data_IF_046509420870
#
_entry.id   IF_046509420870
#
_cell.length_a   1.000
_cell.length_b   1.000
_cell.length_c   1.000
_cell.angle_alpha   90.00
_cell.angle_beta   90.00
_cell.angle_gamma   90.00
#
_symmetry.space_group_name_H-M   'P 1'
#
loop_
_entity.id
_entity.type
_entity.pdbx_description
1 polymer ?
#
# COMPACT_ATOMS: atom_id res chain seq x y z
N UNK A 1 -9.69 5.91 1.34
CA UNK A 1 -8.75 6.56 0.27
C UNK A 1 -7.74 7.46 0.80
N UNK A 2 -8.70 8.91 1.49
CA UNK A 2 -7.53 9.60 1.65
C UNK A 2 -6.78 9.43 3.00
N UNK A 3 -7.01 8.67 3.74
CA UNK A 3 -6.14 8.27 4.71
C UNK A 3 -4.73 7.90 4.48
N UNK A 4 -5.62 6.97 3.46
CA UNK A 4 -3.74 5.93 2.70
C UNK A 4 -3.27 6.83 2.15
N UNK A 5 -3.59 7.38 0.91
CA UNK A 5 -2.55 8.77 0.37
C UNK A 5 -2.07 9.47 1.49
N UNK A 6 -2.80 10.25 2.42
CA UNK A 6 -2.10 11.18 3.42
C UNK A 6 -0.48 10.33 3.97
N UNK A 7 -1.02 9.07 4.66
CA UNK A 7 0.02 7.97 4.35
C UNK A 7 1.27 7.65 4.08
N UNK A 8 0.78 7.77 2.80
CA UNK A 8 1.79 7.35 1.64
C UNK A 8 2.41 8.82 1.59
N UNK A 9 2.20 10.10 1.29
CA UNK A 9 2.74 11.08 1.12
C UNK A 9 3.59 12.04 2.42
N UNK A 10 2.87 11.19 3.61
CA UNK A 10 3.57 12.02 4.86
C UNK A 10 4.88 10.91 4.96
N UNK A 11 4.55 9.79 4.66
CA UNK A 11 5.42 8.22 5.01
C UNK A 11 6.60 8.88 4.30
N UNK A 12 6.72 9.65 3.01
CA UNK A 12 7.59 9.81 2.04
C UNK A 12 9.19 10.67 2.61
N UNK A 13 8.53 11.49 2.74
CA UNK A 13 9.52 12.53 3.32
C UNK A 13 9.79 12.49 4.95
N UNK A 14 9.19 11.45 5.68
CA UNK A 14 9.12 11.13 6.90
C UNK A 14 10.51 10.49 6.89
N UNK A 15 11.00 8.88 6.03
CA UNK A 15 11.54 8.16 5.34
C UNK A 15 13.25 8.83 5.32
N UNK A 16 12.78 9.69 4.31
CA UNK A 16 14.06 10.20 3.70
C UNK A 16 14.28 11.02 4.88
N UNK A 17 13.60 11.84 5.93
CA UNK A 17 14.58 11.78 6.64
C UNK A 17 15.01 10.94 7.87
N UNK A 18 14.15 9.98 7.86
CA UNK A 18 15.06 9.20 9.00
C UNK A 18 16.28 8.44 8.83
N UNK A 19 16.18 7.97 6.92
CA UNK A 19 17.87 7.76 6.30
C UNK A 19 18.99 8.52 6.55
N UNK A 20 18.31 9.48 6.71
CA UNK A 20 19.33 10.75 6.16
C UNK A 20 20.19 11.27 7.66
N UNK A 21 19.46 11.07 8.97
CA UNK A 21 20.11 10.24 10.20
C UNK A 21 21.22 9.49 10.33
N UNK A 22 22.62 10.24 10.74
CA UNK A 22 23.70 9.21 11.12
C UNK A 22 23.53 8.80 12.66
N UNK A 23 22.28 9.25 13.40
CA UNK A 23 22.48 9.16 14.60
C UNK A 23 21.42 7.95 15.09
N UNK A 24 21.70 6.71 15.93
CA UNK A 24 20.37 5.78 16.60
C UNK A 24 18.84 5.66 16.61
N UNK A 25 19.35 6.39 17.64
CA UNK A 25 18.20 6.80 18.61
C UNK A 25 17.28 7.63 18.27
N UNK A 26 18.14 9.20 16.78
CA UNK A 26 17.25 9.82 16.29
C UNK A 26 16.49 8.90 15.20
N UNK A 27 17.02 7.88 14.33
CA UNK A 27 16.99 7.27 13.43
C UNK A 27 15.46 6.10 13.96
N UNK A 28 15.90 5.99 14.35
CA UNK A 28 14.79 4.73 15.99
C UNK A 28 13.17 5.65 15.45
N UNK A 29 12.98 6.86 16.50
CA UNK A 29 12.16 7.70 16.57
C UNK A 29 11.45 8.09 15.40
N UNK A 30 12.36 8.73 14.42
CA UNK A 30 11.58 9.12 13.20
C UNK A 30 11.13 7.76 12.53
N UNK A 31 12.07 6.72 12.32
CA UNK A 31 11.52 5.47 11.44
C UNK A 31 10.06 4.94 11.92
N UNK A 32 10.10 4.90 13.29
CA UNK A 32 9.09 4.05 14.11
C UNK A 32 7.39 5.25 13.59
N UNK A 33 7.59 6.84 13.85
CA UNK A 33 6.70 7.54 13.31
C UNK A 33 6.29 6.93 11.87
N UNK A 34 7.41 7.19 11.02
CA UNK A 34 6.99 6.26 9.76
C UNK A 34 6.17 5.05 9.25
N UNK A 35 6.53 4.11 10.05
CA UNK A 35 6.28 2.65 10.36
C UNK A 35 4.24 3.09 10.84
N UNK A 36 4.17 4.15 11.79
CA UNK A 36 2.85 4.28 12.36
C UNK A 36 2.16 5.05 11.55
N UNK A 37 2.42 5.65 10.99
CA UNK A 37 1.81 6.60 9.99
C UNK A 37 1.64 5.70 8.43
N UNK A 38 2.70 4.95 7.91
CA UNK A 38 2.24 3.48 7.29
C UNK A 38 1.26 3.14 7.09
N UNK A 39 1.30 2.45 8.73
CA UNK A 39 -0.05 1.20 8.99
C UNK A 39 -0.76 1.48 9.14
N UNK A 40 -1.32 2.97 9.18
CA UNK A 40 -3.16 3.37 9.02
C UNK A 40 -3.48 3.01 8.20
N UNK A 41 -2.74 2.62 6.20
CA UNK A 41 -3.06 3.02 4.70
C UNK A 41 -3.64 0.81 5.38
N UNK A 42 -3.29 -0.10 6.14
CA UNK A 42 -3.32 -1.19 5.80
C UNK A 42 -5.44 -1.61 6.27
N UNK A 43 -5.60 -0.93 6.91
CA UNK A 43 -7.40 -0.92 7.45
C UNK A 43 -8.17 -0.50 5.98
N UNK A 44 -7.77 0.85 5.53
CA UNK A 44 -8.86 1.27 4.44
C UNK A 44 -8.40 0.54 3.37
N UNK A 45 -7.26 -0.12 3.02
CA UNK A 45 -7.17 -0.83 1.91
C UNK A 45 -8.03 -2.43 1.66
N UNK A 46 -7.88 -2.95 2.80
CA UNK A 46 -8.36 -3.82 3.11
C UNK A 46 -9.86 -4.05 3.30
N UNK A 47 -10.69 -3.24 3.48
CA UNK A 47 -11.90 -2.72 3.64
C UNK A 47 -12.65 -2.57 2.16
N UNK A 48 -12.03 -1.77 1.39
CA UNK A 48 -12.07 -1.41 0.08
C UNK A 48 -12.28 -3.12 -1.05
N UNK A 49 -11.35 -3.96 -0.27
CA UNK A 49 -11.24 -4.72 -1.58
C UNK A 49 -12.45 -5.80 -0.84
N UNK A 50 -12.88 -5.71 0.39
CA UNK A 50 -13.62 -6.69 0.83
C UNK A 50 -15.13 -6.40 0.54
N UNK A 51 -15.11 -4.83 0.28
CA UNK A 51 -16.57 -4.05 -0.13
C UNK A 51 -16.64 -4.17 -1.69
N UNK A 52 -15.70 -4.58 -2.38
CA UNK A 52 -16.03 -5.11 -3.93
C UNK A 52 -15.76 -6.60 -4.16
N UNK A 53 -15.93 -7.39 -3.30
CA UNK A 53 -16.08 -9.29 -3.28
C UNK A 53 -17.31 -9.12 -3.70
N UNK A 54 -17.31 -10.44 -3.34
CA UNK A 54 -18.90 -11.33 -3.03
C UNK A 54 -18.63 -12.15 -2.09
N UNK A 55 -19.30 -12.28 -1.11
CA UNK A 55 -19.30 -12.93 0.27
C UNK A 55 -18.52 -14.07 0.35
N UNK A 56 -18.88 -15.21 -0.73
CA UNK A 56 -17.99 -16.27 -1.11
C UNK A 56 -16.61 -16.42 -1.27
N UNK A 57 -16.20 -15.65 -1.42
CA UNK A 57 -14.68 -15.33 -2.50
C UNK A 57 -14.16 -14.04 -1.55
N UNK A 58 -14.70 -13.77 -0.65
CA UNK A 58 -13.89 -12.59 0.27
C UNK A 58 -12.75 -13.00 0.58
N UNK A 59 -12.35 -14.56 1.07
CA UNK A 59 -11.70 -14.85 2.24
C UNK A 59 -10.13 -14.87 0.63
N UNK A 60 -10.93 -15.41 -0.36
CA UNK A 60 -9.57 -15.47 -1.40
C UNK A 60 -9.08 -14.48 -1.68
N UNK A 61 -9.73 -13.33 -2.14
CA UNK A 61 -9.54 -12.40 -2.56
C UNK A 61 -8.81 -11.58 -1.92
N UNK A 62 -8.95 -11.62 -0.11
CA UNK A 62 -7.68 -10.74 0.64
C UNK A 62 -6.78 -11.39 0.56
N UNK A 63 -6.80 -12.72 0.63
CA UNK A 63 -5.44 -13.51 0.63
C UNK A 63 -4.90 -13.86 -0.43
N UNK A 64 -5.27 -13.79 -1.71
CA UNK A 64 -4.95 -13.29 -3.04
C UNK A 64 -4.25 -11.54 -2.97
N UNK A 65 -4.81 -10.69 -2.26
CA UNK A 65 -4.50 -9.45 -2.35
C UNK A 65 -3.36 -9.23 -1.68
N UNK A 66 -3.30 -10.02 -0.15
CA UNK A 66 -1.55 -10.17 0.55
C UNK A 66 -0.85 -10.77 0.13
N UNK A 67 -1.14 -12.30 -0.41
CA UNK A 67 -0.05 -12.76 -1.30
C UNK A 67 0.72 -12.28 -2.00
N UNK A 68 -0.15 -11.28 -3.19
CA UNK A 68 0.60 -10.26 -4.48
C UNK A 68 1.35 -9.27 -3.66
N UNK A 69 1.17 -8.75 -2.56
CA UNK A 69 1.63 -7.44 -1.78
C UNK A 69 2.95 -7.63 -1.51
N UNK A 70 3.09 -9.09 -0.74
CA UNK A 70 4.53 -9.25 0.48
C UNK A 70 4.96 -9.69 -0.54
N UNK A 71 4.62 -10.73 -1.86
CA UNK A 71 5.68 -11.09 -2.84
C UNK A 71 6.21 -10.51 -3.47
N UNK A 72 5.13 -9.09 -4.12
CA UNK A 72 6.20 -8.14 -4.63
C UNK A 72 6.73 -7.13 -3.90
N UNK A 73 6.41 -7.31 -2.70
CA UNK A 73 6.90 -5.99 -2.08
C UNK A 73 8.36 -6.91 -1.27
N UNK A 74 7.83 -7.75 -0.55
CA UNK A 74 9.44 -8.35 0.53
C UNK A 74 10.13 -8.82 -0.56
N UNK A 75 9.64 -10.11 -1.42
CA UNK A 75 10.71 -11.12 -1.94
C UNK A 75 11.47 -9.64 -3.74
N UNK A 76 10.36 -8.86 -4.04
CA UNK A 76 10.79 -8.02 -5.08
C UNK A 76 11.92 -6.69 -4.76
N UNK A 77 11.95 -5.94 -3.50
CA UNK A 77 12.30 -5.10 -2.92
C UNK A 77 13.91 -4.95 -2.83
N UNK A 78 14.14 -6.15 -2.24
CA UNK A 78 15.70 -6.20 -2.25
C UNK A 78 17.06 -6.57 -3.28
N UNK A 79 15.98 -7.06 -4.36
CA UNK A 79 16.72 -7.44 -5.42
C UNK A 79 16.83 -5.73 -6.06
N UNK A 80 15.83 -5.19 -6.35
CA UNK A 80 15.97 -3.93 -6.50
C UNK A 80 16.63 -3.03 -5.92
N UNK A 81 16.52 -3.03 -4.83
CA UNK A 81 17.71 -2.06 -3.76
C UNK A 81 18.74 -3.19 -4.03
N UNK A 82 19.48 -4.33 -4.18
CA UNK A 82 20.74 -4.65 -4.25
C UNK A 82 21.30 -4.55 -5.47
N UNK A 83 20.49 -4.16 -6.64
CA UNK A 83 20.94 -3.81 -7.98
C UNK A 83 21.36 -2.62 -7.69
N UNK A 84 20.27 -1.67 -7.27
CA UNK A 84 20.69 0.33 -7.05
C UNK A 84 22.07 -0.18 -6.51
N UNK A 85 22.18 -0.77 -5.11
CA UNK A 85 23.53 -0.36 -4.14
C UNK A 85 24.62 -1.10 -4.95
N UNK A 86 24.27 -2.03 -5.66
CA UNK A 86 25.58 -2.48 -6.40
C UNK A 86 25.82 -1.55 -7.20
N UNK A 87 25.34 -1.15 -8.52
CA UNK A 87 26.01 0.13 -9.40
C UNK A 87 25.95 1.25 -8.41
N UNK A 88 25.48 1.63 -7.35
CA UNK A 88 25.96 3.34 -6.85
C UNK A 88 27.05 2.90 -5.75
N UNK A 89 27.31 1.46 -5.54
CA UNK A 89 28.33 1.17 -4.57
C UNK A 89 28.20 2.01 -3.02
N UNK A 90 26.71 2.30 -3.20
CA UNK A 90 26.17 2.60 -1.25
C UNK A 90 24.82 2.22 -0.97
N UNK A 91 24.88 1.21 -0.32
CA UNK A 91 23.38 0.92 -0.19
C UNK A 91 22.29 1.99 0.89
N UNK A 92 22.85 3.14 1.73
CA UNK A 92 22.57 4.28 2.14
C UNK A 92 21.59 5.37 1.23
N UNK A 93 22.42 5.19 -0.09
CA UNK A 93 22.16 5.60 -1.27
C UNK A 93 20.67 5.26 -2.05
N UNK A 94 20.99 4.13 -1.68
CA UNK A 94 20.17 2.90 -2.46
C UNK A 94 18.49 2.98 -2.09
N UNK A 95 18.64 3.11 -0.45
CA UNK A 95 18.05 3.20 0.34
C UNK A 95 16.88 4.44 0.24
N UNK A 96 17.67 5.45 0.71
CA UNK A 96 17.29 6.46 0.70
C UNK A 96 16.43 7.33 -0.72
N UNK A 97 17.27 7.02 -1.85
CA UNK A 97 16.11 7.01 -3.03
C UNK A 97 15.12 6.24 -3.07
N UNK A 98 15.17 4.90 -3.11
CA UNK A 98 14.14 4.01 -3.43
C UNK A 98 13.26 4.22 -2.29
N UNK A 99 13.16 3.73 -1.05
CA UNK A 99 12.29 4.41 -0.31
C UNK A 99 10.92 4.92 -0.57
N UNK A 100 11.28 6.71 -0.59
CA UNK A 100 10.39 7.81 -0.62
C UNK A 100 9.90 7.96 -1.54
N UNK A 101 11.29 7.47 -3.10
CA UNK A 101 10.22 7.17 -4.27
C UNK A 101 9.25 6.44 -4.67
N UNK A 102 9.42 5.04 -4.12
CA UNK A 102 8.19 4.04 -4.39
C UNK A 102 7.04 5.00 -3.00
N UNK A 103 7.22 5.34 -1.96
CA UNK A 103 6.12 5.70 -0.99
C UNK A 103 5.29 7.09 -2.00
N UNK A 104 5.75 8.03 -2.92
CA UNK A 104 5.70 8.85 -3.69
C UNK A 104 4.67 8.32 -4.71
N UNK A 105 5.04 7.32 -4.97
CA UNK A 105 4.74 6.84 -5.99
C UNK A 105 3.22 5.76 -5.92
N UNK A 106 3.36 5.62 -4.70
CA UNK A 106 2.14 4.55 -3.98
C UNK A 106 1.15 5.63 -3.68
N UNK A 107 1.39 6.88 -3.06
CA UNK A 107 0.48 7.84 -2.67
C UNK A 107 -0.14 8.90 -3.79
N UNK A 108 0.98 8.60 -5.33
CA UNK A 108 0.08 9.11 -6.65
C UNK A 108 -0.70 8.43 -7.21
N UNK A 109 -0.61 6.89 -7.08
CA UNK A 109 -1.67 6.08 -7.10
C UNK A 109 -2.70 6.32 -6.36
N UNK A 110 -2.87 6.06 -5.25
CA UNK A 110 -3.65 6.36 -4.19
C UNK A 110 -4.81 7.50 -4.85
N UNK A 111 -4.19 8.55 -5.18
CA UNK A 111 -4.85 9.95 -5.75
C UNK A 111 -5.95 9.29 -6.84
N UNK A 112 -5.24 8.53 -7.89
CA UNK A 112 -6.09 7.96 -8.60
C UNK A 112 -7.46 7.24 -7.71
N UNK A 113 -7.01 5.97 -6.83
CA UNK A 113 -8.07 5.52 -6.52
C UNK A 113 -9.09 6.01 -5.53
N UNK A 114 -8.75 7.57 -4.97
CA UNK A 114 -9.59 8.51 -4.18
C UNK A 114 -10.77 8.68 -5.24
N UNK A 115 -10.83 9.10 -6.78
CA UNK A 115 -11.54 9.10 -7.59
C UNK A 115 -12.58 8.10 -7.82
N UNK A 116 -11.62 6.96 -8.36
CA UNK A 116 -12.54 5.83 -8.66
C UNK A 116 -13.14 4.84 -8.08
N UNK A 117 -12.43 4.84 -6.54
CA UNK A 117 -13.01 3.69 -5.75
C UNK A 117 -14.62 3.72 -5.65
N UNK A 118 -15.44 4.87 -5.08
CA UNK A 118 -16.31 5.28 -4.94
C UNK A 118 -17.55 4.22 -5.87
N UNK A 119 -17.19 4.63 -6.77
CA UNK A 119 -17.69 4.39 -8.61
C UNK A 119 -17.71 2.86 -8.29
N UNK A 120 -16.25 2.06 -8.10
CA UNK A 120 -16.00 0.67 -8.06
C UNK A 120 -17.01 -0.04 -7.36
N UNK A 121 -17.14 0.18 -6.17
CA UNK A 121 -17.88 -0.13 -4.67
C UNK A 121 -19.61 -0.05 -5.11
N UNK A 122 -19.92 1.01 -6.05
CA UNK A 122 -21.04 0.94 -6.46
C UNK A 122 -21.78 -0.09 -7.18
N UNK A 123 -20.53 -0.08 -8.35
CA UNK A 123 -20.73 -1.36 -9.15
C UNK A 123 -21.05 -2.65 -8.58
N UNK A 124 -19.96 -2.50 -7.67
CA UNK A 124 -19.82 -3.84 -7.17
C UNK A 124 -20.77 -3.90 -6.37
N UNK A 125 -21.94 -3.83 -5.71
CA UNK A 125 -23.00 -3.60 -5.02
C UNK A 125 -23.76 -4.04 -5.57
N UNK A 126 -24.25 -3.19 -6.62
CA UNK A 126 -25.30 -3.43 -8.03
C UNK A 126 -25.28 -4.86 -8.43
N UNK A 127 -24.23 -4.96 -8.56
CA UNK A 127 -23.93 -6.78 -9.13
C UNK A 127 -23.97 -7.45 -8.10
N UNK A 128 -24.04 -7.64 -6.98
CA UNK A 128 -23.89 -8.33 -5.96
C UNK A 128 -25.20 -8.18 -5.24
N UNK A 129 -26.02 -7.84 -5.25
CA UNK A 129 -27.73 -7.94 -5.09
C UNK A 129 -28.52 -8.08 -6.40
N UNK A 130 -27.96 -7.90 -7.68
CA UNK A 130 -28.50 -8.50 -8.85
C UNK A 130 -28.38 -10.11 -8.84
N UNK A 131 -27.51 -10.26 -8.38
CA UNK A 131 -26.99 -12.36 -8.81
C UNK A 131 -27.64 -12.57 -7.04
N UNK A 132 -27.88 -12.02 -6.25
CA UNK A 132 -28.85 -12.59 -5.34
C UNK A 132 -30.39 -12.21 -5.35
N UNK A 133 -30.83 -11.48 -6.14
CA UNK A 133 -31.99 -11.86 -6.78
C UNK A 133 -32.44 -12.22 -7.57
N UNK A 134 -31.43 -12.96 -8.84
CA UNK A 134 -31.92 -13.85 -9.72
C UNK A 134 -31.94 -15.47 -8.90
N UNK A 135 -31.15 -15.56 -7.71
CA UNK A 135 -31.20 -16.53 -6.86
C UNK A 135 -32.46 -16.86 -6.45
N UNK A 136 -33.10 -15.85 -5.76
CA UNK A 136 -34.12 -15.99 -5.16
C UNK A 136 -35.46 -15.92 -5.88
N UNK A 137 -35.45 -16.04 -7.33
CA UNK A 137 -36.39 -15.98 -8.44
C UNK A 137 -36.47 -17.14 -8.73
N UNK A 138 -35.51 -18.33 -9.15
CA UNK A 138 -35.50 -19.50 -9.42
C UNK A 138 -36.05 -20.60 -8.24
#
# INVERSE_FOLDING_TARGET
MIITTVAFLAGAPLTWIALSMHQLSAFIAVFTLAIVCLSFCLGPIQAIIQDITTPNIRSTAVGLALLLGHLLGDAASPLIVGAISDSTHSLGFALQTTGPTCLLLAGLICLIGIKTVAGDIERAHKRINQSSREAHSK
#
